data_IF_746938431643
#
_entry.id   IF_746938431643
#
_cell.length_a   1.000
_cell.length_b   1.000
_cell.length_c   1.000
_cell.angle_alpha   90.00
_cell.angle_beta   90.00
_cell.angle_gamma   90.00
#
_symmetry.space_group_name_H-M   'P 1'
#
loop_
_entity.id
_entity.type
_entity.pdbx_description
1 polymer ?
#
# COMPACT_ATOMS: atom_id res chain seq x y z
N UNK A 1 -28.87 58.43 -125.24
CA UNK A 1 -28.73 57.57 -126.10
C UNK A 1 -27.95 56.37 -126.23
N UNK A 2 -29.04 55.02 -125.51
CA UNK A 2 -28.55 54.03 -125.43
C UNK A 2 -27.41 53.05 -124.84
N UNK A 3 -27.11 52.28 -124.22
CA UNK A 3 -27.94 50.97 -123.68
C UNK A 3 -27.60 50.66 -122.93
N UNK A 4 -28.39 49.20 -122.09
CA UNK A 4 -27.78 48.54 -121.38
C UNK A 4 -27.15 47.40 -122.29
N UNK A 5 -26.34 46.10 -121.08
CA UNK A 5 -27.23 45.25 -121.09
C UNK A 5 -26.29 44.49 -119.35
N UNK A 6 -27.07 43.93 -118.70
CA UNK A 6 -26.44 43.23 -117.31
C UNK A 6 -25.89 41.78 -117.92
N UNK A 7 -25.45 41.13 -116.99
CA UNK A 7 -25.15 40.32 -116.77
C UNK A 7 -24.66 39.44 -115.23
N UNK A 8 -25.24 38.56 -114.80
CA UNK A 8 -25.48 37.79 -113.90
C UNK A 8 -24.12 37.16 -112.90
N UNK A 9 -24.72 36.68 -111.96
CA UNK A 9 -23.47 36.60 -110.89
C UNK A 9 -22.66 34.63 -110.87
N UNK A 10 -21.79 34.73 -110.40
CA UNK A 10 -21.14 33.66 -109.95
C UNK A 10 -21.60 33.03 -108.43
N UNK A 11 -21.07 32.17 -108.12
CA UNK A 11 -21.77 31.25 -106.86
C UNK A 11 -20.77 31.01 -105.45
N UNK A 12 -21.04 31.02 -104.34
CA UNK A 12 -20.35 31.11 -103.13
C UNK A 12 -18.88 30.32 -103.07
N UNK A 13 -17.98 30.81 -101.95
CA UNK A 13 -17.02 30.28 -101.40
C UNK A 13 -17.14 30.17 -100.02
N UNK A 14 -17.25 29.05 -99.29
CA UNK A 14 -17.42 29.08 -97.61
C UNK A 14 -15.81 29.54 -96.91
N UNK A 15 -15.99 29.70 -95.61
CA UNK A 15 -15.13 29.63 -95.54
C UNK A 15 -14.44 30.67 -94.59
N UNK A 16 -15.15 31.07 -93.49
CA UNK A 16 -14.32 32.02 -92.86
C UNK A 16 -13.85 31.59 -91.33
N UNK A 17 -12.57 31.10 -91.23
CA UNK A 17 -12.11 31.27 -89.94
C UNK A 17 -10.88 32.15 -89.62
N UNK A 18 -12.31 32.66 -88.69
CA UNK A 18 -11.59 33.75 -87.99
C UNK A 18 -10.38 33.26 -86.86
N UNK A 19 -9.31 33.81 -87.48
CA UNK A 19 -8.03 33.76 -86.63
C UNK A 19 -8.12 34.24 -84.86
N UNK A 20 -9.19 35.30 -84.75
CA UNK A 20 -9.46 35.51 -83.23
C UNK A 20 -9.92 34.63 -82.22
N UNK A 21 -11.18 33.76 -83.25
CA UNK A 21 -11.62 32.34 -82.03
C UNK A 21 -10.82 31.54 -81.71
N UNK A 22 -9.70 31.29 -82.47
CA UNK A 22 -8.31 30.08 -82.35
C UNK A 22 -7.30 31.14 -80.91
N UNK A 23 -7.14 32.06 -81.15
CA UNK A 23 -6.42 33.04 -79.86
C UNK A 23 -7.07 32.41 -78.56
N UNK A 24 -8.30 33.18 -78.95
CA UNK A 24 -9.12 32.89 -77.11
C UNK A 24 -9.28 31.51 -76.40
N UNK A 25 -9.52 30.69 -77.33
CA UNK A 25 -9.02 29.05 -77.09
C UNK A 25 -7.87 28.65 -76.51
N UNK A 26 -6.57 29.17 -77.03
CA UNK A 26 -5.53 29.03 -77.01
C UNK A 26 -5.19 29.58 -75.90
N UNK A 27 -5.47 30.91 -75.28
CA UNK A 27 -5.59 31.58 -74.45
C UNK A 27 -5.87 31.13 -72.95
N UNK A 28 -7.33 30.07 -73.05
CA UNK A 28 -7.92 30.03 -71.96
C UNK A 28 -7.49 28.76 -71.50
N UNK A 29 -6.93 27.70 -72.78
CA UNK A 29 -6.33 26.99 -72.28
C UNK A 29 -4.77 26.64 -71.46
N UNK A 30 -4.20 27.81 -72.09
CA UNK A 30 -2.97 28.61 -71.35
C UNK A 30 -2.84 28.80 -70.06
N UNK A 31 -3.82 29.59 -69.76
CA UNK A 31 -4.47 30.23 -68.43
C UNK A 31 -4.89 29.02 -67.67
N UNK A 32 -5.90 28.17 -68.15
CA UNK A 32 -6.29 26.93 -67.19
C UNK A 32 -4.84 26.58 -67.01
N UNK A 33 -3.97 26.08 -67.94
CA UNK A 33 -2.72 25.26 -67.52
C UNK A 33 -1.74 25.50 -66.48
N UNK A 34 -1.68 27.22 -66.32
CA UNK A 34 -0.67 27.84 -65.45
C UNK A 34 -1.78 28.18 -64.14
N UNK A 35 -3.12 27.98 -64.42
CA UNK A 35 -3.83 27.75 -62.75
C UNK A 35 -4.38 26.43 -62.10
N UNK A 36 -3.82 25.52 -63.01
CA UNK A 36 -3.47 24.14 -62.45
C UNK A 36 -2.21 24.10 -62.09
N UNK A 37 -1.28 24.51 -62.89
CA UNK A 37 0.33 24.34 -62.26
C UNK A 37 0.61 25.17 -61.43
N UNK A 38 0.37 26.14 -61.19
CA UNK A 38 0.17 27.03 -59.77
C UNK A 38 -0.88 26.61 -58.64
N UNK A 39 -1.88 26.10 -59.27
CA UNK A 39 -2.65 26.01 -58.54
C UNK A 39 -2.21 24.58 -57.42
N UNK A 40 -1.54 23.45 -57.98
CA UNK A 40 -0.69 22.15 -57.88
C UNK A 40 0.01 22.23 -57.13
N UNK A 41 0.81 23.48 -57.53
CA UNK A 41 1.58 23.44 -56.53
C UNK A 41 1.94 24.74 -55.39
N UNK A 42 0.97 25.45 -54.99
CA UNK A 42 0.45 25.67 -54.27
C UNK A 42 -0.32 24.92 -53.17
N UNK A 43 -0.94 24.14 -53.84
CA UNK A 43 -1.51 23.00 -52.81
C UNK A 43 -0.47 22.06 -52.16
N UNK A 44 0.30 21.23 -52.83
CA UNK A 44 2.10 20.51 -52.89
C UNK A 44 2.88 21.33 -51.86
N UNK A 45 2.85 22.49 -51.72
CA UNK A 45 3.89 23.67 -51.06
C UNK A 45 2.56 23.65 -49.54
N UNK A 46 1.63 23.58 -49.49
CA UNK A 46 0.42 23.76 -48.25
C UNK A 46 0.59 22.54 -47.30
N UNK A 47 0.22 21.39 -48.51
CA UNK A 47 0.47 19.86 -47.84
C UNK A 47 1.76 18.95 -47.94
N UNK A 48 2.62 19.73 -48.20
CA UNK A 48 4.26 18.78 -48.21
C UNK A 48 4.35 18.88 -46.94
N UNK A 49 4.70 17.93 -45.75
CA UNK A 49 5.40 18.24 -44.80
C UNK A 49 6.75 18.19 -44.72
N UNK A 50 7.46 19.62 -44.32
CA UNK A 50 8.57 19.75 -43.89
C UNK A 50 9.17 19.35 -43.08
N UNK A 51 9.90 18.39 -42.56
CA UNK A 51 10.48 17.77 -41.24
C UNK A 51 11.13 19.01 -40.88
N UNK A 52 11.13 19.91 -39.69
CA UNK A 52 12.24 20.46 -38.99
C UNK A 52 12.80 19.93 -37.98
N UNK A 53 14.09 20.32 -37.85
CA UNK A 53 15.01 20.18 -36.50
C UNK A 53 15.80 21.14 -36.11
N UNK A 54 15.60 21.50 -34.14
CA UNK A 54 16.24 22.31 -34.07
C UNK A 54 17.63 21.59 -33.36
N UNK A 55 18.73 22.34 -33.69
CA UNK A 55 20.18 21.87 -34.29
C UNK A 55 20.58 22.45 -32.63
N UNK A 56 21.02 21.70 -31.62
CA UNK A 56 21.20 22.21 -30.34
C UNK A 56 22.86 21.17 -30.65
N UNK A 57 23.90 22.90 -29.84
CA UNK A 57 25.27 21.87 -29.10
C UNK A 57 25.48 21.25 -28.35
N UNK A 58 25.76 20.40 -28.00
CA UNK A 58 25.67 19.24 -26.50
C UNK A 58 26.87 18.50 -26.26
N UNK A 59 27.27 17.48 -25.34
CA UNK A 59 27.95 17.52 -24.89
C UNK A 59 27.42 15.83 -24.16
N UNK A 60 28.45 15.03 -24.50
CA UNK A 60 28.07 13.76 -23.76
C UNK A 60 28.28 13.86 -21.89
N UNK A 61 27.68 13.64 -21.19
CA UNK A 61 27.69 13.69 -19.32
C UNK A 61 27.68 12.49 -19.06
N UNK A 62 27.83 12.14 -17.78
CA UNK A 62 27.52 10.93 -17.10
C UNK A 62 26.10 11.40 -16.47
N UNK A 63 25.10 10.59 -16.28
CA UNK A 63 24.10 10.96 -15.72
C UNK A 63 24.42 10.83 -14.22
N UNK A 64 25.14 9.81 -13.36
CA UNK A 64 25.13 9.74 -12.51
C UNK A 64 26.66 9.49 -11.63
N UNK A 65 26.75 10.49 -11.02
CA UNK A 65 28.66 10.71 -10.78
C UNK A 65 29.10 9.51 -9.71
N UNK A 66 28.27 9.52 -8.49
CA UNK A 66 28.90 8.86 -7.39
C UNK A 66 27.76 8.68 -7.00
N UNK A 67 27.54 7.64 -6.02
CA UNK A 67 26.68 6.89 -5.01
C UNK A 67 27.19 7.16 -3.58
N UNK A 68 26.87 8.15 -2.75
CA UNK A 68 27.20 8.11 -1.49
C UNK A 68 26.84 6.80 -0.68
N UNK A 69 27.74 6.02 0.16
CA UNK A 69 27.54 5.06 1.27
C UNK A 69 27.46 5.46 2.30
N UNK A 70 25.92 5.68 2.83
CA UNK A 70 25.93 6.52 4.46
C UNK A 70 25.49 5.46 5.00
N UNK A 71 25.02 5.69 6.53
CA UNK A 71 24.55 4.54 7.37
C UNK A 71 23.61 5.18 8.55
N UNK A 72 22.32 4.85 8.36
CA UNK A 72 21.64 6.15 9.11
C UNK A 72 21.91 6.69 10.75
N UNK A 73 22.09 4.96 11.33
CA UNK A 73 22.19 4.85 12.61
C UNK A 73 23.28 5.37 13.37
N UNK A 74 24.38 4.94 12.64
CA UNK A 74 26.04 5.43 12.64
C UNK A 74 25.77 4.17 13.52
N UNK A 75 27.37 3.60 14.21
CA UNK A 75 28.26 2.52 14.84
C UNK A 75 29.04 2.29 15.29
N UNK A 76 29.56 1.50 15.94
CA UNK A 76 31.27 0.95 15.94
C UNK A 76 31.27 -0.15 14.47
N UNK A 77 32.26 -0.15 13.55
CA UNK A 77 32.77 -1.04 12.79
C UNK A 77 33.23 -1.98 13.42
N UNK A 78 32.57 -3.18 13.19
CA UNK A 78 33.08 -4.56 13.38
C UNK A 78 34.16 -5.11 12.30
N UNK A 79 33.77 -4.85 11.18
CA UNK A 79 34.89 -5.14 10.22
C UNK A 79 34.43 -4.85 9.10
N UNK A 80 35.68 -4.15 8.12
CA UNK A 80 35.47 -3.64 6.49
C UNK A 80 35.79 -4.62 5.78
N UNK A 81 34.84 -5.04 4.77
CA UNK A 81 35.15 -6.48 3.70
C UNK A 81 35.83 -5.85 2.37
N UNK A 82 35.57 -4.26 2.12
CA UNK A 82 36.28 -3.69 0.72
C UNK A 82 36.97 -2.86 1.22
N UNK A 83 37.80 -3.00 0.37
CA UNK A 83 39.04 -1.63 -0.34
C UNK A 83 38.67 -0.54 -1.21
N UNK A 84 39.33 0.65 -1.32
CA UNK A 84 39.34 1.44 -2.29
C UNK A 84 39.99 1.13 -3.51
N UNK A 85 38.91 1.08 -4.60
CA UNK A 85 39.50 0.25 -6.11
C UNK A 85 38.98 -1.19 -6.20
N UNK A 86 37.67 -1.56 -5.07
CA UNK A 86 37.59 -3.11 -5.24
C UNK A 86 36.16 -2.41 -6.20
N UNK A 87 35.84 -3.74 -6.69
CA UNK A 87 34.22 -3.67 -7.63
C UNK A 87 33.45 -4.55 -6.89
N UNK A 88 32.52 -4.29 -6.84
CA UNK A 88 31.36 -4.82 -5.97
C UNK A 88 30.05 -4.94 -6.69
N UNK A 89 29.34 -5.80 -6.50
CA UNK A 89 28.17 -5.89 -7.02
C UNK A 89 26.76 -5.36 -6.44
N UNK A 90 25.51 -5.18 -6.77
CA UNK A 90 24.47 -4.50 -6.00
C UNK A 90 24.11 -5.35 -4.83
N UNK A 91 23.83 -4.72 -3.69
CA UNK A 91 23.68 -5.99 -2.30
C UNK A 91 24.64 -6.12 -1.74
N UNK A 92 26.14 -6.35 -2.37
CA UNK A 92 27.06 -7.06 -1.41
C UNK A 92 27.46 -6.15 -0.32
N UNK A 93 27.82 -6.92 0.79
CA UNK A 93 27.83 -6.24 2.31
C UNK A 93 29.52 -5.98 1.93
N UNK A 94 29.44 -4.52 2.21
CA UNK A 94 31.04 -3.64 2.36
C UNK A 94 31.43 -3.60 3.60
N UNK A 95 30.38 -3.43 4.65
CA UNK A 95 30.87 -3.36 6.24
C UNK A 95 29.74 -3.58 6.73
N UNK A 96 30.47 -4.29 8.12
CA UNK A 96 29.35 -4.73 9.49
C UNK A 96 29.91 -4.01 10.60
N UNK A 97 29.09 -3.40 11.17
CA UNK A 97 28.90 -2.42 12.53
C UNK A 97 28.67 -3.32 13.11
N UNK A 98 29.02 -3.32 14.30
CA UNK A 98 28.92 -3.51 15.86
C UNK A 98 27.86 -3.12 16.33
N UNK A 99 26.69 -3.89 17.11
CA UNK A 99 25.85 -3.00 18.04
C UNK A 99 25.24 -4.20 18.90
N UNK A 100 26.31 -4.21 19.76
CA UNK A 100 26.21 -4.77 21.33
C UNK A 100 25.31 -4.74 22.05
N UNK A 101 24.61 -3.00 22.11
CA UNK A 101 23.41 -2.83 23.01
C UNK A 101 21.97 -3.38 22.21
N UNK A 102 21.78 -2.84 20.82
CA UNK A 102 21.08 -3.12 19.77
C UNK A 102 20.47 -4.55 19.98
N UNK A 103 21.57 -5.54 19.98
CA UNK A 103 21.02 -7.07 19.65
C UNK A 103 20.39 -7.62 21.18
N UNK A 104 20.93 -6.81 22.37
CA UNK A 104 20.44 -7.01 24.06
C UNK A 104 19.17 -6.39 24.04
N UNK A 105 19.27 -5.00 23.49
CA UNK A 105 17.78 -4.44 23.55
C UNK A 105 16.54 -5.60 22.95
N UNK A 106 17.29 -6.01 21.27
CA UNK A 106 15.66 -6.49 21.09
C UNK A 106 15.37 -7.87 21.86
N UNK A 107 16.49 -8.85 22.17
CA UNK A 107 16.40 -9.78 22.85
C UNK A 107 15.25 -9.98 24.09
N UNK A 108 15.78 -8.38 24.90
CA UNK A 108 15.00 -8.65 26.03
C UNK A 108 13.24 -7.37 25.76
N UNK A 109 13.23 -7.14 24.49
CA UNK A 109 11.89 -7.10 23.76
C UNK A 109 11.22 -8.27 23.73
N UNK A 110 11.82 -8.91 23.11
CA UNK A 110 11.73 -10.71 22.55
C UNK A 110 10.99 -11.10 23.38
N UNK A 111 11.63 -11.54 24.85
CA UNK A 111 11.40 -11.96 25.74
C UNK A 111 10.22 -11.35 26.69
N UNK A 112 10.05 -10.02 26.70
CA UNK A 112 8.49 -9.63 27.19
C UNK A 112 7.43 -9.86 25.86
N UNK A 113 8.05 -9.60 24.53
CA UNK A 113 6.60 -9.77 23.69
C UNK A 113 6.34 -11.22 24.17
N UNK A 114 7.25 -12.17 24.11
CA UNK A 114 6.55 -13.54 24.41
C UNK A 114 6.10 -14.24 25.97
N UNK A 115 6.39 -13.41 26.87
CA UNK A 115 5.30 -13.43 28.23
C UNK A 115 4.31 -12.91 28.12
N UNK A 116 4.27 -11.72 27.08
CA UNK A 116 2.72 -11.21 27.07
C UNK A 116 1.87 -11.65 26.08
N UNK A 117 2.50 -12.20 24.81
CA UNK A 117 1.80 -13.53 24.27
C UNK A 117 1.32 -14.53 25.16
N UNK A 118 2.06 -15.30 25.44
CA UNK A 118 2.15 -16.90 26.48
C UNK A 118 0.68 -16.24 27.42
N UNK A 119 0.61 -15.10 28.59
CA UNK A 119 -0.30 -14.76 28.64
C UNK A 119 -1.54 -14.13 28.19
N UNK A 120 -1.58 -13.80 26.81
CA UNK A 120 -2.73 -13.41 25.88
C UNK A 120 -3.56 -14.83 26.03
N UNK A 121 -2.42 -15.49 25.43
CA UNK A 121 -3.05 -16.86 25.01
C UNK A 121 -3.93 -17.91 26.07
N UNK A 122 -3.41 -17.43 26.94
CA UNK A 122 -4.14 -18.67 28.58
C UNK A 122 -5.13 -17.81 28.82
N UNK A 123 -5.04 -16.01 29.03
CA UNK A 123 -6.29 -15.27 29.34
C UNK A 123 -7.65 -15.84 28.09
N UNK A 124 -7.07 -15.77 26.88
CA UNK A 124 -8.03 -16.09 25.76
C UNK A 124 -8.50 -17.59 26.03
N UNK A 125 -7.92 -18.86 26.68
CA UNK A 125 -8.50 -19.85 26.34
C UNK A 125 -9.20 -19.85 27.76
N UNK A 126 -9.32 -19.43 28.84
CA UNK A 126 -9.80 -19.14 30.05
C UNK A 126 -11.51 -18.56 29.26
N UNK A 127 -11.16 -17.43 29.18
CA UNK A 127 -12.59 -16.90 28.43
C UNK A 127 -13.45 -17.66 27.76
N UNK A 128 -12.95 -17.95 26.69
CA UNK A 128 -13.76 -19.24 25.93
C UNK A 128 -13.60 -20.46 26.72
N UNK A 129 -13.79 -20.82 27.68
CA UNK A 129 -13.53 -22.10 28.29
C UNK A 129 -13.62 -23.06 27.62
N UNK A 130 -11.70 -22.87 26.81
CA UNK A 130 -11.42 -23.80 26.20
C UNK A 130 -10.69 -24.79 27.48
N UNK A 131 -10.40 -26.28 26.76
CA UNK A 131 -9.90 -27.21 27.78
C UNK A 131 -8.25 -26.87 28.25
N UNK A 132 -7.58 -25.94 27.46
CA UNK A 132 -6.31 -25.79 27.51
C UNK A 132 -6.09 -24.78 26.25
N UNK A 133 -4.53 -23.79 26.86
CA UNK A 133 -4.41 -23.17 25.89
C UNK A 133 -3.53 -23.74 24.75
N UNK A 134 -3.89 -22.91 23.83
CA UNK A 134 -3.20 -23.43 22.28
C UNK A 134 -2.29 -22.30 21.85
N UNK A 135 -0.96 -22.15 22.40
CA UNK A 135 0.24 -21.14 22.34
C UNK A 135 0.02 -20.94 20.66
N UNK A 136 0.79 -20.07 19.94
CA UNK A 136 1.39 -19.51 19.11
C UNK A 136 2.55 -20.29 18.17
N UNK A 137 2.58 -21.03 16.94
CA UNK A 137 3.50 -21.61 16.74
C UNK A 137 4.94 -21.16 16.41
N UNK A 138 5.06 -19.94 16.69
CA UNK A 138 6.12 -19.13 16.65
C UNK A 138 6.38 -19.07 18.05
N UNK A 139 6.05 -19.22 19.31
CA UNK A 139 6.55 -19.17 20.31
C UNK A 139 6.81 -20.39 20.73
N UNK A 140 5.86 -21.73 20.33
CA UNK A 140 6.43 -22.70 20.36
C UNK A 140 7.65 -22.76 19.91
N UNK A 141 8.35 -22.74 19.06
CA UNK A 141 9.18 -22.84 17.75
C UNK A 141 10.40 -22.45 18.67
N UNK A 142 10.24 -20.89 19.20
CA UNK A 142 11.21 -20.53 20.52
C UNK A 142 11.39 -21.51 22.17
N UNK A 143 10.22 -22.14 22.05
CA UNK A 143 10.64 -22.83 23.37
C UNK A 143 11.29 -24.10 23.40
N UNK A 144 12.79 -24.08 22.78
CA UNK A 144 13.47 -24.73 22.62
C UNK A 144 14.06 -25.50 23.85
N UNK A 145 15.24 -26.52 24.38
CA UNK A 145 15.23 -26.27 25.79
C UNK A 145 16.45 -25.68 25.99
N UNK A 146 16.32 -25.38 27.15
CA UNK A 146 17.51 -24.25 27.69
C UNK A 146 16.83 -22.71 27.47
N UNK A 147 15.80 -22.49 26.64
CA UNK A 147 15.19 -21.07 26.33
C UNK A 147 14.38 -21.01 27.29
N UNK A 148 14.39 -19.19 27.58
CA UNK A 148 13.63 -18.74 28.89
C UNK A 148 11.71 -19.03 27.94
N UNK A 149 11.36 -19.38 27.29
CA UNK A 149 10.06 -19.26 26.18
C UNK A 149 9.39 -20.53 26.99
N UNK A 150 10.28 -21.78 26.51
CA UNK A 150 9.92 -23.07 27.61
C UNK A 150 9.27 -22.83 28.84
N UNK A 151 10.42 -22.16 29.73
CA UNK A 151 9.75 -21.75 31.24
C UNK A 151 8.45 -21.18 31.29
N UNK A 152 8.62 -20.41 30.74
CA UNK A 152 7.34 -19.25 30.64
C UNK A 152 6.14 -19.79 30.10
N UNK A 153 5.91 -20.79 29.23
CA UNK A 153 5.02 -21.61 28.56
C UNK A 153 4.23 -22.36 29.63
N UNK A 154 5.59 -23.35 30.19
CA UNK A 154 4.70 -23.96 31.27
C UNK A 154 4.42 -23.58 32.34
N UNK A 155 4.66 -22.10 32.95
CA UNK A 155 4.19 -21.19 33.86
C UNK A 155 2.87 -21.25 33.68
N UNK A 156 2.63 -20.74 32.66
CA UNK A 156 1.18 -20.49 32.00
C UNK A 156 0.28 -21.28 31.62
N UNK A 157 0.95 -21.97 31.58
CA UNK A 157 -0.16 -23.74 31.38
C UNK A 157 -0.24 -24.29 32.87
N UNK A 158 0.83 -24.35 33.69
CA UNK A 158 0.49 -24.12 34.81
C UNK A 158 -0.50 -23.73 35.95
N UNK A 159 -0.38 -22.31 35.27
CA UNK A 159 -1.75 -21.17 36.27
C UNK A 159 -3.06 -21.45 35.79
N UNK A 160 -3.44 -21.61 34.31
CA UNK A 160 -4.62 -22.20 33.74
C UNK A 160 -4.68 -23.47 34.57
N UNK A 161 -4.29 -24.17 34.40
CA UNK A 161 -4.72 -26.04 35.16
C UNK A 161 -5.07 -25.50 36.56
N UNK A 162 -4.22 -24.61 37.69
CA UNK A 162 -4.33 -23.96 38.99
C UNK A 162 -6.14 -22.90 38.76
N UNK A 163 -5.87 -22.39 37.94
CA UNK A 163 -7.46 -21.29 37.98
C UNK A 163 -8.49 -22.39 37.68
N UNK A 164 -8.73 -23.08 36.83
CA UNK A 164 -9.30 -24.28 36.22
C UNK A 164 -9.75 -25.05 37.21
N UNK A 165 -9.07 -25.79 38.40
CA UNK A 165 -9.54 -26.29 38.77
C UNK A 165 -9.48 -25.76 39.93
N UNK A 166 -9.89 -24.55 40.91
CA UNK A 166 -10.29 -23.87 41.43
C UNK A 166 -12.04 -23.74 41.12
N UNK A 167 -12.07 -23.00 39.71
CA UNK A 167 -13.37 -22.51 39.11
C UNK A 167 -13.76 -23.67 38.91
N UNK A 168 -13.76 -25.08 39.00
CA UNK A 168 -14.33 -26.82 38.46
C UNK A 168 -14.96 -26.88 40.49
N UNK A 169 -14.28 -26.38 41.22
CA UNK A 169 -14.21 -26.74 42.84
C UNK A 169 -15.19 -26.43 43.57
N UNK A 170 -14.87 -25.27 43.41
CA UNK A 170 -16.07 -24.01 43.84
C UNK A 170 -17.70 -24.79 42.58
N UNK A 171 -17.74 -24.44 41.61
CA UNK A 171 -18.51 -25.07 40.81
C UNK A 171 -19.43 -26.46 41.25
N UNK A 172 -18.59 -27.20 41.66
CA UNK A 172 -18.95 -28.62 42.02
C UNK A 172 -19.81 -28.94 43.32
N UNK A 173 -18.85 -28.08 44.30
CA UNK A 173 -19.80 -27.85 45.78
C UNK A 173 -20.67 -26.92 45.60
N UNK A 174 -20.77 -25.77 44.85
CA UNK A 174 -22.38 -25.14 44.81
C UNK A 174 -23.30 -26.41 43.98
N UNK A 175 -22.98 -26.83 43.12
CA UNK A 175 -23.60 -28.19 42.77
C UNK A 175 -24.11 -29.26 43.31
N UNK A 176 -23.50 -29.72 44.21
CA UNK A 176 -23.46 -30.82 45.13
C UNK A 176 -24.37 -30.34 46.39
N UNK A 177 -24.18 -28.89 46.99
CA UNK A 177 -25.41 -28.44 47.48
C UNK A 177 -26.76 -27.97 46.89
N UNK A 178 -27.10 -27.97 45.73
CA UNK A 178 -28.02 -27.65 45.14
C UNK A 178 -28.62 -29.04 45.01
N UNK A 179 -28.27 -30.45 44.86
CA UNK A 179 -28.74 -31.94 44.61
C UNK A 179 -29.00 -32.15 46.42
N UNK A 180 -28.84 -31.56 47.63
CA UNK A 180 -29.14 -32.07 48.58
C UNK A 180 -30.61 -31.22 48.60
N UNK A 181 -30.53 -29.71 48.01
CA UNK A 181 -31.71 -28.91 48.44
C UNK A 181 -32.68 -29.90 47.62
N UNK A 182 -32.61 -29.88 46.42
CA UNK A 182 -33.87 -30.83 45.53
C UNK A 182 -33.86 -32.09 46.07
N UNK A 183 -33.16 -32.99 46.88
CA UNK A 183 -33.65 -34.07 47.72
C UNK A 183 -34.39 -33.43 49.10
N UNK A 184 -34.11 -32.31 49.63
CA UNK A 184 -35.21 -31.76 50.31
C UNK A 184 -36.25 -31.41 50.05
N UNK A 185 -36.59 -30.79 48.69
CA UNK A 185 -37.63 -29.99 48.09
C UNK A 185 -38.49 -31.37 47.64
N UNK A 186 -38.10 -32.65 47.21
CA UNK A 186 -39.06 -33.73 47.11
C UNK A 186 -39.17 -34.30 48.04
N UNK A 187 -38.89 -34.37 49.38
CA UNK A 187 -38.81 -34.77 50.68
C UNK A 187 -40.12 -33.65 51.21
N UNK A 188 -40.17 -32.61 50.82
CA UNK A 188 -40.97 -31.64 51.37
C UNK A 188 -42.58 -31.88 50.55
N UNK A 189 -42.21 -32.22 49.21
CA UNK A 189 -43.88 -32.80 48.26
C UNK A 189 -44.14 -33.64 48.82
N UNK A 190 -43.57 -34.85 49.11
CA UNK A 190 -43.89 -36.06 50.08
C UNK A 190 -44.65 -35.67 50.87
N UNK A 191 -44.47 -35.08 51.72
CA UNK A 191 -44.87 -34.70 53.17
C UNK A 191 -46.23 -33.77 53.09
N UNK A 192 -46.18 -33.28 51.75
CA UNK A 192 -47.58 -31.73 51.30
C UNK A 192 -48.73 -33.46 50.79
N UNK A 193 -48.10 -34.20 50.07
CA UNK A 193 -49.15 -34.89 49.47
C UNK A 193 -49.01 -35.99 50.75
N UNK A 194 -48.87 -36.50 51.87
CA UNK A 194 -49.12 -37.10 53.09
C UNK A 194 -50.16 -36.18 53.63
N UNK A 195 -49.86 -35.23 54.00
CA UNK A 195 -50.56 -34.07 54.32
C UNK A 195 -52.05 -33.72 53.83
N UNK A 196 -51.92 -33.93 52.21
CA UNK A 196 -53.26 -33.88 51.43
C UNK A 196 -54.12 -35.11 51.94
N UNK A 197 -53.36 -36.14 51.66
CA UNK A 197 -54.36 -37.29 52.03
C UNK A 197 -55.31 -37.22 53.62
N UNK A 198 -54.43 -37.03 54.40
CA UNK A 198 -54.86 -36.86 55.92
C UNK A 198 -55.76 -35.99 55.82
N UNK A 199 -55.61 -34.48 55.43
CA UNK A 199 -56.81 -33.43 55.23
C UNK A 199 -58.15 -33.90 54.27
N UNK A 200 -57.69 -34.55 53.49
CA UNK A 200 -59.12 -35.57 52.39
C UNK A 200 -60.01 -36.55 53.25
N UNK A 201 -59.23 -36.93 54.42
CA UNK A 201 -59.68 -38.62 55.45
C UNK A 201 -60.67 -37.65 56.37
N UNK A 202 -59.57 -36.36 57.07
CA UNK A 202 -60.75 -36.03 57.99
C UNK A 202 -61.52 -35.06 57.57
N UNK A 203 -61.65 -34.47 56.43
CA UNK A 203 -62.63 -33.90 55.64
C UNK A 203 -64.08 -34.87 55.76
N UNK A 204 -63.78 -36.01 55.30
CA UNK A 204 -64.75 -37.13 54.89
C UNK A 204 -65.61 -37.34 56.06
N UNK A 205 -64.61 -37.82 57.26
CA UNK A 205 -64.97 -37.99 58.65
C UNK A 205 -65.92 -36.79 59.31
N UNK A 206 -65.60 -35.49 58.89
CA UNK A 206 -65.91 -34.58 59.38
C UNK A 206 -67.48 -34.45 58.75
N UNK A 207 -67.46 -34.70 57.59
CA UNK A 207 -68.79 -34.56 56.66
C UNK A 207 -70.00 -35.85 57.22
N UNK A 208 -69.21 -36.80 57.31
CA UNK A 208 -70.30 -37.86 58.09
C UNK A 208 -70.33 -37.61 59.27
N UNK A 209 -69.83 -36.89 60.20
CA UNK A 209 -70.05 -37.04 61.55
C UNK A 209 -70.91 -35.55 61.73
N UNK A 210 -71.10 -34.39 60.74
CA UNK A 210 -71.96 -33.45 60.73
C UNK A 210 -73.22 -33.83 60.29
N UNK A 211 -73.60 -34.97 59.18
CA UNK A 211 -74.65 -35.38 58.81
C UNK A 211 -75.34 -36.25 60.36
N UNK A 212 -74.25 -36.81 60.94
CA UNK A 212 -74.98 -37.99 62.31
C UNK A 212 -75.27 -36.63 63.10
N UNK A 213 -75.22 -35.74 62.53
CA UNK A 213 -75.13 -34.59 64.29
C UNK A 213 -76.08 -33.80 63.72
N UNK A 214 -76.43 -33.96 62.38
CA UNK A 214 -78.13 -33.03 62.08
C UNK A 214 -79.13 -34.30 62.73
N UNK A 215 -78.47 -35.26 62.40
CA UNK A 215 -80.02 -36.88 62.76
C UNK A 215 -80.27 -37.18 64.44
N UNK A 216 -78.79 -36.04 65.23
CA UNK A 216 -79.06 -36.03 66.56
C UNK A 216 -78.64 -37.62 67.32
N UNK A 217 -77.49 -37.55 66.31
CA UNK A 217 -76.77 -39.44 66.95
C UNK A 217 -75.77 -39.08 67.48
N UNK A 218 -74.73 -37.31 67.51
CA UNK A 218 -73.58 -37.68 68.24
C UNK A 218 -73.71 -36.24 68.87
N UNK A 219 -72.84 -35.91 69.01
CA UNK A 219 -72.78 -34.41 69.87
C UNK A 219 -71.95 -33.55 69.17
N UNK A 220 -72.30 -32.66 69.66
CA UNK A 220 -71.86 -31.40 69.06
C UNK A 220 -70.16 -30.79 69.29
N UNK A 221 -69.80 -31.75 70.53
CA UNK A 221 -68.17 -31.61 70.79
C UNK A 221 -67.36 -32.35 69.95
N UNK A 222 -68.20 -33.13 69.33
CA UNK A 222 -67.39 -34.24 68.05
C UNK A 222 -67.32 -33.63 66.79
N UNK A 223 -67.98 -32.85 66.68
CA UNK A 223 -67.57 -32.10 65.36
C UNK A 223 -66.70 -31.23 65.34
N UNK A 224 -66.82 -30.42 66.44
CA UNK A 224 -65.89 -29.36 66.78
C UNK A 224 -64.26 -29.47 66.98
N UNK A 225 -64.71 -30.75 67.57
CA UNK A 225 -62.84 -31.77 67.80
C UNK A 225 -62.05 -32.13 66.03
N UNK A 226 -63.20 -32.59 65.40
CA UNK A 226 -62.76 -32.67 64.05
C UNK A 226 -62.56 -31.39 63.26
N UNK A 227 -63.11 -30.53 63.63
CA UNK A 227 -62.83 -29.49 62.52
C UNK A 227 -61.65 -28.61 63.59
N UNK A 228 -61.30 -28.38 64.25
CA UNK A 228 -60.12 -28.51 64.87
C UNK A 228 -59.00 -29.17 64.77
N UNK A 229 -59.12 -30.49 64.66
CA UNK A 229 -57.99 -31.43 63.80
C UNK A 229 -57.90 -31.09 62.04
N UNK A 230 -58.76 -30.51 61.97
CA UNK A 230 -58.88 -29.97 60.59
C UNK A 230 -57.86 -29.32 60.42
N UNK A 231 -58.18 -27.57 61.53
CA UNK A 231 -57.59 -26.61 61.17
C UNK A 231 -55.85 -27.00 61.29
N UNK A 232 -55.84 -27.70 62.36
CA UNK A 232 -54.76 -28.29 62.51
C UNK A 232 -53.26 -28.84 61.70
N UNK A 233 -53.95 -29.53 60.44
CA UNK A 233 -53.81 -30.21 59.22
C UNK A 233 -53.58 -28.94 58.55
N UNK A 234 -54.72 -28.20 58.37
CA UNK A 234 -54.26 -27.52 57.49
C UNK A 234 -52.93 -26.48 58.09
N UNK A 235 -52.82 -25.78 59.19
CA UNK A 235 -51.57 -25.33 59.75
C UNK A 235 -50.13 -26.37 58.90
N UNK A 236 -50.73 -27.27 59.37
CA UNK A 236 -49.23 -28.28 59.06
C UNK A 236 -48.65 -28.13 57.71
N UNK A 237 -49.79 -28.46 57.08
CA UNK A 237 -49.87 -28.25 55.27
C UNK A 237 -48.94 -27.12 54.89
N UNK A 238 -49.92 -25.91 55.56
CA UNK A 238 -49.02 -24.27 55.39
C UNK A 238 -47.70 -24.07 55.93
N UNK A 239 -47.50 -24.65 56.90
CA UNK A 239 -45.78 -25.45 57.17
C UNK A 239 -45.06 -25.11 56.38
N UNK A 240 -45.50 -26.75 55.81
CA UNK A 240 -44.76 -27.47 54.81
C UNK A 240 -44.59 -26.85 52.95
N UNK A 241 -46.03 -26.29 52.49
CA UNK A 241 -45.53 -25.25 51.72
C UNK A 241 -45.01 -23.77 52.05
N UNK A 242 -44.60 -23.26 52.94
CA UNK A 242 -43.30 -22.27 53.47
C UNK A 242 -42.19 -22.41 53.22
N UNK A 243 -42.19 -24.28 53.68
CA UNK A 243 -40.49 -24.60 53.47
C UNK A 243 -40.12 -25.02 52.31
N UNK A 244 -41.04 -25.83 51.60
CA UNK A 244 -41.08 -25.81 50.31
C UNK A 244 -40.76 -24.39 49.20
N UNK A 245 -40.94 -23.13 49.68
CA UNK A 245 -41.20 -22.31 48.87
C UNK A 245 -39.47 -21.58 49.32
N UNK A 246 -39.61 -21.63 50.34
CA UNK A 246 -38.14 -21.44 50.70
C UNK A 246 -37.13 -22.58 50.49
N UNK A 247 -37.02 -23.81 50.49
CA UNK A 247 -35.72 -24.58 49.87
C UNK A 247 -35.65 -24.28 48.34
N UNK A 248 -36.76 -23.98 47.33
CA UNK A 248 -37.05 -23.24 45.82
C UNK A 248 -36.26 -22.45 45.84
N UNK A 249 -36.48 -21.36 46.50
CA UNK A 249 -35.78 -20.17 46.86
C UNK A 249 -34.48 -20.09 47.04
N UNK A 250 -33.68 -21.00 47.60
CA UNK A 250 -32.53 -21.67 47.42
C UNK A 250 -32.27 -22.26 46.55
N UNK A 251 -32.54 -23.10 46.42
CA UNK A 251 -32.23 -23.62 45.32
C UNK A 251 -31.53 -22.27 43.66
N UNK A 252 -32.52 -21.70 43.40
CA UNK A 252 -32.31 -20.64 42.56
C UNK A 252 -31.40 -19.54 43.15
N UNK A 253 -30.96 -19.60 44.24
CA UNK A 253 -29.90 -18.77 44.80
C UNK A 253 -28.79 -19.58 44.50
N UNK A 254 -28.29 -20.81 44.77
CA UNK A 254 -27.25 -21.52 44.15
C UNK A 254 -26.92 -21.64 42.73
N UNK A 255 -27.99 -21.85 41.99
CA UNK A 255 -28.31 -21.46 40.28
C UNK A 255 -27.31 -20.37 40.02
N UNK A 256 -27.80 -19.51 40.44
CA UNK A 256 -27.45 -18.30 40.54
C UNK A 256 -25.99 -17.83 40.65
N UNK A 257 -25.68 -18.22 41.95
CA UNK A 257 -24.38 -18.07 42.28
C UNK A 257 -23.84 -19.09 41.29
N UNK A 258 -23.41 -19.93 40.75
CA UNK A 258 -23.09 -20.76 39.82
C UNK A 258 -22.98 -19.85 38.18
N UNK A 259 -23.94 -19.07 37.97
CA UNK A 259 -24.19 -18.34 36.74
C UNK A 259 -23.11 -17.25 37.19
N UNK A 260 -22.90 -16.68 38.53
CA UNK A 260 -22.15 -15.58 38.75
C UNK A 260 -20.51 -15.83 38.57
N UNK A 261 -20.07 -17.51 39.55
CA UNK A 261 -18.97 -17.50 39.42
C UNK A 261 -18.54 -17.95 38.01
N UNK A 262 -19.26 -18.43 36.91
CA UNK A 262 -18.73 -18.52 35.24
C UNK A 262 -18.39 -17.15 35.00
N UNK A 263 -19.42 -16.17 35.81
CA UNK A 263 -19.19 -14.83 34.80
C UNK A 263 -17.72 -13.84 35.48
N UNK A 264 -17.43 -14.00 36.32
CA UNK A 264 -16.59 -13.59 37.14
C UNK A 264 -14.89 -14.40 36.63
N UNK A 265 -15.35 -15.37 36.51
CA UNK A 265 -14.07 -16.23 35.76
C UNK A 265 -13.61 -15.92 34.23
N UNK A 266 -14.73 -15.74 33.60
CA UNK A 266 -14.69 -15.12 32.17
C UNK A 266 -14.63 -13.80 32.19
N UNK A 267 -15.12 -12.98 32.95
CA UNK A 267 -14.65 -11.60 32.88
C UNK A 267 -13.01 -11.13 33.28
N UNK A 268 -12.75 -11.73 34.49
CA UNK A 268 -11.37 -11.29 34.80
C UNK A 268 -10.27 -12.32 33.76
N UNK A 269 -11.18 -13.34 33.15
CA UNK A 269 -10.03 -14.04 32.31
C UNK A 269 -9.83 -12.30 30.36
N UNK A 270 -11.05 -12.02 30.30
CA UNK A 270 -11.16 -11.03 29.13
C UNK A 270 -10.73 -10.04 29.32
N UNK A 271 -10.87 -9.23 30.69
CA UNK A 271 -10.00 -8.04 31.34
C UNK A 271 -8.54 -8.26 31.18
N UNK A 272 -8.25 -9.39 31.65
CA UNK A 272 -6.38 -10.08 31.49
C UNK A 272 -5.89 -10.13 30.38
N UNK A 273 -6.80 -10.54 29.20
CA UNK A 273 -6.78 -10.67 28.02
C UNK A 273 -6.60 -9.51 26.87
N UNK A 274 -7.46 -8.51 27.37
CA UNK A 274 -7.64 -7.33 26.57
C UNK A 274 -6.26 -6.25 27.03
N UNK A 275 -5.44 -7.15 28.33
CA UNK A 275 -4.66 -5.52 29.23
C UNK A 275 -3.55 -6.62 27.93
N UNK A 276 -3.64 -7.75 27.90
CA UNK A 276 -2.00 -8.73 27.43
C UNK A 276 -1.61 -8.21 25.88
N UNK A 277 -3.06 -7.98 25.65
CA UNK A 277 -3.26 -8.00 23.86
C UNK A 277 -2.54 -6.65 23.34
N UNK A 278 -3.17 -5.74 24.19
CA UNK A 278 -2.64 -4.16 24.56
C UNK A 278 -1.13 -4.26 24.11
N UNK A 279 -0.18 -4.79 25.43
CA UNK A 279 1.23 -4.58 25.97
C UNK A 279 1.31 -6.01 24.41
N UNK A 280 1.35 -6.92 23.96
CA UNK A 280 1.70 -6.99 22.55
C UNK A 280 1.90 -6.27 21.39
N UNK A 281 0.74 -5.05 21.25
CA UNK A 281 0.74 -4.90 20.04
C UNK A 281 1.34 -3.41 20.55
N UNK A 282 2.03 -2.94 21.34
CA UNK A 282 2.79 -2.10 21.63
C UNK A 282 4.12 -3.00 21.60
N UNK A 283 4.53 -3.78 22.31
CA UNK A 283 5.58 -4.65 21.80
C UNK A 283 6.06 -4.93 20.90
N UNK A 284 5.36 -5.17 19.70
CA UNK A 284 5.27 -5.52 18.29
C UNK A 284 6.22 -3.94 17.22
N UNK A 285 5.18 -3.01 17.81
CA UNK A 285 5.73 -2.25 16.99
C UNK A 285 6.69 -1.52 17.71
N UNK A 286 7.59 -1.47 19.24
CA UNK A 286 8.65 -1.40 19.93
C UNK A 286 9.89 -2.01 18.88
N UNK A 287 9.27 -3.29 18.47
CA UNK A 287 10.53 -4.22 18.34
C UNK A 287 10.71 -3.95 16.98
N UNK A 288 9.69 -3.76 15.82
CA UNK A 288 9.88 -3.78 14.53
C UNK A 288 10.97 -2.76 14.03
N UNK A 289 10.79 -1.19 14.71
CA UNK A 289 12.43 -0.25 13.89
C UNK A 289 13.51 -0.75 14.46
N UNK A 290 13.38 -1.51 16.18
CA UNK A 290 15.07 -2.18 16.30
C UNK A 290 15.33 -3.17 15.67
N UNK A 291 14.44 -4.45 14.76
CA UNK A 291 15.07 -5.14 14.25
C UNK A 291 15.07 -5.04 13.34
N UNK A 292 14.99 -3.70 12.24
CA UNK A 292 15.11 -3.16 10.98
C UNK A 292 16.71 -2.73 11.34
N UNK A 293 17.01 -2.04 12.27
CA UNK A 293 17.85 -1.35 12.60
C UNK A 293 19.27 -2.08 12.19
N UNK A 294 19.14 -3.26 13.69
CA UNK A 294 19.71 -4.82 13.36
C UNK A 294 20.14 -5.38 12.02
N UNK A 295 19.13 -5.33 11.02
CA UNK A 295 18.95 -5.58 9.47
C UNK A 295 20.35 -4.78 8.92
N UNK A 296 20.13 -3.15 8.80
CA UNK A 296 20.89 -2.45 8.27
C UNK A 296 22.20 -2.51 8.87
N UNK A 297 23.17 -3.66 9.73
CA UNK A 297 24.18 -3.08 10.90
C UNK A 297 25.26 -3.81 9.45
N UNK A 298 24.92 -4.31 8.00
CA UNK A 298 25.22 -4.60 7.37
C UNK A 298 25.24 -3.44 6.16
N UNK A 299 25.78 -2.52 5.79
CA UNK A 299 26.43 -1.61 4.97
C UNK A 299 26.29 -2.05 3.80
N UNK A 300 25.43 -2.68 2.71
CA UNK A 300 25.70 -2.94 1.53
C UNK A 300 25.63 -2.32 0.36
N UNK A 301 26.33 -2.62 -1.31
CA UNK A 301 26.61 -1.72 -2.06
C UNK A 301 24.81 -1.24 -2.52
N UNK A 302 24.70 0.02 -2.57
CA UNK A 302 23.01 0.29 -3.43
C UNK A 302 23.13 0.37 -4.89
N UNK A 303 24.46 -0.30 -5.78
CA UNK A 303 24.74 -0.23 -6.91
C UNK A 303 25.85 -0.63 -7.27
N UNK A 304 25.81 -1.95 -8.18
CA UNK A 304 27.17 -2.44 -8.86
C UNK A 304 28.22 -0.97 -9.17
N UNK A 305 29.57 -1.77 -9.11
CA UNK A 305 30.85 -0.64 -9.55
C UNK A 305 32.11 -0.87 -8.24
N UNK A 306 32.91 0.68 -8.42
CA UNK A 306 33.70 0.13 -7.76
C UNK A 306 33.86 1.24 -6.95
N UNK A 307 34.34 1.22 -5.77
CA UNK A 307 34.62 2.02 -4.63
C UNK A 307 35.85 2.98 -4.40
N UNK A 308 34.86 4.17 -4.15
CA UNK A 308 36.01 5.45 -3.90
C UNK A 308 35.52 5.92 -2.70
N UNK A 309 36.77 6.75 -2.29
CA UNK A 309 36.74 7.25 -0.94
C UNK A 309 36.52 6.73 0.09
N UNK A 310 36.76 5.35 0.53
CA UNK A 310 36.64 4.95 1.86
C UNK A 310 37.20 5.79 2.58
N UNK A 311 36.67 5.76 3.53
CA UNK A 311 36.58 7.20 4.98
C UNK A 311 37.32 6.07 6.03
N UNK A 312 37.00 4.87 6.79
CA UNK A 312 36.98 3.83 7.16
C UNK A 312 37.78 3.28 6.82
N UNK A 313 38.55 2.74 7.93
CA UNK A 313 39.75 1.71 7.17
C UNK A 313 39.86 1.17 8.43
N UNK A 314 39.34 1.09 9.57
CA UNK A 314 39.68 -0.08 10.55
C UNK A 314 38.94 -0.43 10.78
N UNK A 315 38.69 -1.61 11.69
CA UNK A 315 37.79 -2.05 13.28
C UNK A 315 37.78 -0.94 13.99
N UNK A 316 37.23 -1.13 14.95
CA UNK A 316 37.03 0.13 15.83
C UNK A 316 36.72 1.56 15.80
N UNK A 317 36.16 1.82 14.46
CA UNK A 317 36.38 2.94 14.12
C UNK A 317 34.30 3.05 14.33
N UNK A 318 34.19 4.76 14.91
CA UNK A 318 32.91 4.70 15.47
C UNK A 318 32.31 5.83 13.96
N UNK A 319 31.63 5.62 13.35
CA UNK A 319 30.53 6.15 12.97
C UNK A 319 29.35 6.91 13.17
N UNK A 320 29.18 8.52 12.73
CA UNK A 320 28.13 9.04 13.16
C UNK A 320 27.08 8.37 12.03
N UNK A 321 26.15 8.89 12.62
CA UNK A 321 24.19 8.84 11.73
C UNK A 321 24.82 9.83 10.84
N UNK A 322 24.25 9.20 9.51
CA UNK A 322 24.49 9.94 8.37
C UNK A 322 25.47 10.06 7.26
N UNK A 323 26.83 9.77 8.04
CA UNK A 323 27.88 9.74 7.78
C UNK A 323 28.31 8.53 6.26
N UNK A 324 28.88 9.89 5.60
CA UNK A 324 29.09 9.11 4.04
C UNK A 324 30.46 7.99 4.42
N UNK A 325 30.08 6.94 4.32
CA UNK A 325 31.31 5.97 4.55
C UNK A 325 32.44 6.25 3.59
N UNK A 326 31.80 5.39 2.10
CA UNK A 326 32.42 5.75 0.82
C UNK A 326 31.59 5.96 -0.27
N UNK A 327 32.14 6.08 -1.50
CA UNK A 327 31.47 6.63 -2.79
C UNK A 327 31.59 5.41 -3.60
N UNK A 328 30.64 4.69 -4.10
CA UNK A 328 30.47 4.07 -5.46
C UNK A 328 30.02 4.62 -6.51
N UNK A 329 31.18 4.60 -7.85
CA UNK A 329 31.24 4.74 -9.13
C UNK A 329 30.86 3.37 -9.54
N UNK A 330 29.42 3.99 -10.55
CA UNK A 330 28.59 2.76 -11.44
C UNK A 330 29.55 2.20 -12.30
N UNK A 331 29.84 0.79 -12.45
CA UNK A 331 30.19 0.72 -13.61
C UNK A 331 29.92 0.62 -15.20
N UNK A 332 28.48 1.02 -14.64
CA UNK A 332 28.12 1.01 -16.32
C UNK A 332 27.41 2.60 -16.22
N UNK A 333 28.08 3.70 -16.36
CA UNK A 333 27.82 5.33 -16.71
C UNK A 333 26.49 5.10 -17.73
N UNK A 334 25.19 5.15 -16.91
CA UNK A 334 24.29 5.99 -18.42
C UNK A 334 24.97 7.34 -18.58
N UNK A 335 25.53 7.48 -20.24
CA UNK A 335 25.27 8.54 -21.00
C UNK A 335 24.46 9.54 -21.22
N UNK A 336 23.87 10.49 -20.85
CA UNK A 336 23.17 11.14 -21.21
C UNK A 336 24.07 12.45 -22.43
N UNK A 337 23.26 12.59 -23.12
CA UNK A 337 23.30 13.87 -23.87
C UNK A 337 22.95 15.36 -23.39
N UNK A 338 23.45 16.60 -22.86
CA UNK A 338 23.49 17.52 -22.30
C UNK A 338 23.33 18.82 -23.22
N UNK A 339 22.37 19.01 -23.97
CA UNK A 339 22.58 20.33 -24.85
C UNK A 339 21.97 21.54 -24.19
N UNK A 340 22.00 22.71 -25.10
CA UNK A 340 21.77 24.16 -24.73
C UNK A 340 21.63 24.94 -25.86
N UNK A 341 19.73 24.83 -25.72
CA UNK A 341 18.92 25.41 -26.34
C UNK A 341 19.16 26.94 -26.55
N UNK A 342 18.59 27.70 -27.42
CA UNK A 342 18.32 28.94 -27.25
C UNK A 342 17.00 29.43 -26.84
N UNK A 343 16.75 30.36 -26.30
CA UNK A 343 15.15 30.80 -25.68
C UNK A 343 14.69 30.94 -26.89
N UNK A 344 14.94 31.32 -28.01
CA UNK A 344 13.78 31.64 -29.41
C UNK A 344 13.21 30.15 -29.44
N UNK A 345 14.07 29.25 -29.43
CA UNK A 345 13.92 27.46 -29.49
C UNK A 345 12.99 26.83 -28.93
N UNK A 346 12.75 27.06 -27.41
CA UNK A 346 11.91 26.56 -26.64
C UNK A 346 11.18 26.03 -26.60
N UNK A 347 10.53 26.61 -27.38
CA UNK A 347 8.57 26.79 -27.27
C UNK A 347 8.82 25.77 -28.52
N UNK A 348 9.51 25.41 -29.55
CA UNK A 348 8.94 24.06 -29.92
C UNK A 348 9.59 23.02 -29.52
N UNK A 349 9.94 22.79 -28.71
CA UNK A 349 10.44 21.70 -27.78
C UNK A 349 9.52 20.90 -26.73
N UNK A 350 9.94 19.57 -26.55
CA UNK A 350 8.66 19.20 -25.44
C UNK A 350 9.57 17.52 -24.91
N UNK A 351 9.54 17.39 -23.94
CA UNK A 351 9.55 15.92 -23.51
C UNK A 351 9.06 14.95 -24.27
N UNK A 352 10.03 13.94 -24.57
CA UNK A 352 9.42 12.97 -25.67
C UNK A 352 9.67 13.37 -27.14
N UNK A 353 10.51 14.19 -27.88
CA UNK A 353 10.79 13.87 -28.93
C UNK A 353 11.60 13.39 -29.43
N UNK A 354 11.94 13.27 -29.95
CA UNK A 354 12.88 12.22 -31.12
C UNK A 354 13.82 12.59 -31.20
N UNK A 355 14.82 12.25 -30.98
CA UNK A 355 16.56 13.19 -30.87
C UNK A 355 17.56 12.24 -32.16
N UNK A 356 17.74 12.69 -32.65
CA UNK A 356 19.01 12.06 -33.80
C UNK A 356 20.69 12.57 -32.99
N UNK A 357 21.28 12.24 -32.54
CA UNK A 357 22.74 12.54 -31.88
C UNK A 357 24.08 12.33 -32.97
N UNK A 358 24.65 13.40 -33.49
CA UNK A 358 26.16 13.06 -34.01
C UNK A 358 26.71 13.65 -33.14
N UNK A 359 27.87 12.44 -33.12
CA UNK A 359 29.13 12.90 -32.11
C UNK A 359 30.09 13.74 -33.04
N UNK A 360 30.27 14.90 -33.25
CA UNK A 360 31.08 15.39 -33.64
C UNK A 360 32.69 15.18 -33.59
N UNK A 361 33.09 14.63 -32.29
CA UNK A 361 34.73 14.14 -32.31
C UNK A 361 34.55 12.99 -33.31
N UNK A 362 33.81 12.35 -33.85
CA UNK A 362 34.02 11.20 -34.97
C UNK A 362 34.29 11.99 -36.08
N UNK A 363 35.07 11.50 -36.95
CA UNK A 363 35.05 12.04 -38.37
C UNK A 363 33.56 11.49 -38.93
N UNK A 364 32.80 12.52 -39.67
CA UNK A 364 31.09 12.89 -40.05
C UNK A 364 30.70 11.76 -40.91
N UNK A 365 32.04 11.77 -42.00
CA UNK A 365 31.55 10.52 -43.12
C UNK A 365 31.00 8.81 -42.99
N UNK A 366 31.50 8.78 -41.67
CA UNK A 366 31.83 7.05 -41.38
C UNK A 366 30.84 6.81 -39.86
N UNK A 367 30.02 8.04 -39.30
CA UNK A 367 29.43 7.92 -37.75
C UNK A 367 28.26 7.44 -38.06
N UNK A 368 27.02 6.78 -37.32
CA UNK A 368 26.12 6.87 -37.77
C UNK A 368 25.48 8.27 -37.05
N UNK A 369 24.52 9.00 -37.16
CA UNK A 369 23.29 9.64 -35.95
C UNK A 369 22.94 8.52 -35.15
N UNK A 370 23.11 8.33 -33.72
CA UNK A 370 22.88 7.80 -32.84
C UNK A 370 20.77 8.49 -32.70
N UNK A 371 20.04 7.32 -32.08
CA UNK A 371 18.74 7.99 -31.87
C UNK A 371 18.48 7.83 -30.29
N UNK A 372 17.78 8.62 -30.15
CA UNK A 372 17.50 8.88 -29.00
C UNK A 372 16.01 9.80 -28.48
N UNK A 373 15.35 9.82 -27.39
CA UNK A 373 14.64 11.04 -26.93
C UNK A 373 14.90 12.08 -25.66
N UNK A 374 14.07 13.06 -25.95
CA UNK A 374 14.58 13.88 -25.33
C UNK A 374 13.80 13.49 -23.40
N UNK A 375 14.48 13.56 -22.92
CA UNK A 375 14.09 13.51 -21.04
C UNK A 375 14.39 14.21 -20.50
N UNK A 376 14.68 15.47 -20.53
CA UNK A 376 14.67 16.65 -19.55
C UNK A 376 14.70 17.87 -20.32
N UNK A 377 13.91 19.33 -20.05
CA UNK A 377 14.06 20.69 -20.55
C UNK A 377 13.95 21.20 -19.55
N UNK A 378 14.74 22.27 -18.90
CA UNK A 378 14.73 22.98 -18.00
C UNK A 378 13.53 23.71 -17.82
N UNK A 379 12.89 24.24 -17.21
CA UNK A 379 12.23 25.27 -16.85
C UNK A 379 11.96 26.34 -16.75
N UNK A 380 13.64 26.92 -16.85
CA UNK A 380 13.89 28.04 -16.43
C UNK A 380 15.02 27.94 -17.39
N UNK A 381 15.76 29.54 -17.88
CA UNK A 381 16.78 29.80 -18.54
C UNK A 381 17.70 29.79 -17.81
N UNK A 382 19.19 29.42 -18.06
CA UNK A 382 20.44 29.57 -17.30
C UNK A 382 21.27 30.30 -18.12
N UNK A 383 21.97 31.25 -17.47
CA UNK A 383 22.79 32.19 -17.79
C UNK A 383 24.14 31.30 -18.10
N UNK A 384 24.92 31.50 -18.99
CA UNK A 384 26.50 31.16 -18.87
C UNK A 384 27.51 32.07 -19.56
N UNK A 385 28.32 32.23 -18.91
CA UNK A 385 29.33 33.01 -19.93
C UNK A 385 30.18 32.21 -21.03
N UNK A 386 30.26 32.94 -22.66
CA UNK A 386 30.53 32.57 -23.38
C UNK A 386 31.39 33.24 -24.03
N UNK A 387 32.54 33.25 -23.95
CA UNK A 387 33.58 34.00 -24.40
C UNK A 387 33.60 35.90 -23.78
N UNK A 388 32.94 35.74 -22.50
CA UNK A 388 33.04 36.77 -21.63
C UNK A 388 31.76 37.79 -21.91
N UNK A 389 30.72 36.89 -22.68
CA UNK A 389 29.07 37.57 -22.98
C UNK A 389 28.23 36.71 -22.23
N UNK A 390 27.47 36.83 -21.42
CA UNK A 390 26.35 36.05 -20.98
C UNK A 390 25.35 36.12 -21.53
N UNK A 391 25.19 34.64 -22.37
CA UNK A 391 24.20 33.86 -23.11
C UNK A 391 23.17 33.20 -21.64
N UNK A 392 21.85 33.74 -22.72
CA UNK A 392 20.73 32.75 -21.56
C UNK A 392 20.27 31.66 -22.71
N UNK A 393 20.56 30.42 -21.64
CA UNK A 393 20.39 28.80 -22.96
C UNK A 393 19.05 27.84 -21.52
N UNK A 394 18.38 27.33 -22.40
CA UNK A 394 17.67 26.38 -22.02
C UNK A 394 18.30 24.97 -21.61
N UNK A 395 18.55 24.23 -20.60
CA UNK A 395 19.09 22.87 -20.70
C UNK A 395 18.19 22.11 -21.60
N UNK A 396 18.36 21.04 -22.21
CA UNK A 396 17.99 19.72 -22.75
C UNK A 396 18.40 18.59 -22.57
N UNK A 397 18.52 17.17 -21.86
CA UNK A 397 19.02 15.96 -22.34
C UNK A 397 18.15 15.21 -22.63
N UNK A 398 19.06 14.21 -23.10
CA UNK A 398 18.76 13.54 -24.26
C UNK A 398 19.56 11.78 -24.27
N UNK A 399 19.06 11.02 -23.97
CA UNK A 399 18.74 9.76 -23.61
C UNK A 399 19.17 9.01 -25.15
N UNK A 400 20.66 7.98 -25.17
CA UNK A 400 20.60 7.70 -26.41
C UNK A 400 20.33 6.03 -26.77
N UNK A 401 19.52 5.39 -27.37
CA UNK A 401 19.26 4.13 -27.66
C UNK A 401 20.56 3.41 -27.12
N UNK A 402 20.52 2.64 -26.60
CA UNK A 402 21.60 1.51 -26.46
C UNK A 402 21.81 0.29 -27.39
N UNK A 403 20.73 0.31 -28.25
CA UNK A 403 21.21 -0.51 -29.77
C UNK A 403 21.96 0.08 -30.73
N UNK A 404 21.54 1.54 -30.76
CA UNK A 404 22.47 2.57 -31.62
C UNK A 404 23.88 2.82 -31.31
N UNK A 405 24.30 2.45 -30.18
CA UNK A 405 25.59 2.67 -29.77
C UNK A 405 26.46 1.42 -30.07
N UNK A 406 26.03 0.15 -30.41
CA UNK A 406 26.79 -1.00 -30.55
C UNK A 406 27.23 -0.97 -31.51
N UNK A 407 27.36 0.11 -32.92
CA UNK A 407 27.77 0.00 -34.01
C UNK A 407 29.09 0.98 -33.98
N UNK A 408 29.53 1.55 -32.86
CA UNK A 408 30.26 2.90 -32.84
C UNK A 408 31.56 2.15 -32.79
N UNK A 409 32.85 2.54 -33.18
CA UNK A 409 33.75 2.44 -33.44
C UNK A 409 34.95 2.53 -32.02
N UNK A 410 34.54 3.28 -31.63
CA UNK A 410 34.92 3.67 -30.13
C UNK A 410 34.04 3.70 -29.00
N UNK A 411 34.10 3.61 -27.97
CA UNK A 411 33.54 3.54 -26.77
C UNK A 411 33.48 5.28 -26.56
N UNK A 412 32.26 5.72 -25.94
CA UNK A 412 31.74 6.75 -25.58
C UNK A 412 32.57 7.39 -24.61
N UNK A 413 32.77 8.52 -24.49
CA UNK A 413 33.66 9.29 -23.15
C UNK A 413 33.22 10.24 -22.97
N UNK A 414 32.97 10.46 -21.32
CA UNK A 414 32.28 11.79 -21.17
C UNK A 414 32.75 13.20 -21.48
N UNK A 415 32.23 14.29 -21.71
CA UNK A 415 32.76 15.51 -22.38
C UNK A 415 33.00 15.50 -23.71
N UNK A 416 33.06 14.17 -24.80
CA UNK A 416 32.60 14.40 -26.17
C UNK A 416 31.96 15.12 -26.51
N UNK A 417 32.63 16.27 -27.49
CA UNK A 417 31.25 17.59 -28.00
C UNK A 417 30.21 16.08 -29.00
N UNK A 418 28.83 16.76 -28.87
CA UNK A 418 27.84 16.62 -29.73
C UNK A 418 27.02 17.57 -30.43
N UNK A 419 26.19 16.86 -31.48
CA UNK A 419 25.19 17.98 -32.20
C UNK A 419 24.02 17.21 -31.88
N UNK A 420 23.07 18.02 -31.31
CA UNK A 420 21.70 17.01 -31.19
C UNK A 420 20.69 17.58 -32.09
N UNK A 421 19.87 16.83 -33.07
CA UNK A 421 18.64 17.33 -34.23
C UNK A 421 17.47 16.70 -33.06
N UNK A 422 16.88 18.11 -32.62
CA UNK A 422 15.53 17.24 -31.75
C UNK A 422 14.42 17.43 -32.94
N UNK A 423 13.72 16.54 -33.30
CA UNK A 423 12.83 16.62 -34.45
C UNK A 423 11.23 17.39 -33.66
N UNK A 424 11.22 18.30 -34.40
CA UNK A 424 9.79 19.41 -34.14
C UNK A 424 8.74 19.05 -35.01
N UNK A 425 7.59 19.65 -34.40
CA UNK A 425 6.10 19.12 -35.61
C UNK A 425 6.82 19.84 -36.99
N UNK A 426 6.42 18.31 -37.88
CA UNK A 426 6.22 18.96 -39.49
C UNK A 426 5.86 19.84 -39.50
N UNK A 427 6.05 21.01 -40.41
CA UNK A 427 5.68 22.40 -40.89
C UNK A 427 5.17 22.42 -41.97
N UNK A 428 4.22 23.14 -42.64
CA UNK A 428 4.28 22.57 -44.51
C UNK A 428 5.27 23.91 -45.28
N UNK A 429 5.73 23.48 -46.16
CA UNK A 429 6.40 24.57 -46.92
C UNK A 429 5.84 25.81 -47.09
N UNK A 430 4.81 26.27 -46.83
CA UNK A 430 4.19 27.37 -46.80
C UNK A 430 4.41 28.31 -45.96
N UNK A 431 4.09 27.58 -44.98
CA UNK A 431 4.34 28.28 -43.81
C UNK A 431 5.49 28.27 -43.30
N UNK A 432 6.01 28.29 -44.00
CA UNK A 432 7.97 28.44 -43.76
C UNK A 432 8.49 29.55 -44.53
N UNK A 433 7.71 29.41 -46.03
CA UNK A 433 7.65 31.10 -46.87
C UNK A 433 6.84 32.32 -46.11
N UNK A 434 6.14 31.64 -45.75
CA UNK A 434 5.12 33.11 -45.27
C UNK A 434 5.59 33.82 -43.38
N UNK A 435 5.95 32.67 -43.00
CA UNK A 435 6.84 33.43 -41.60
C UNK A 435 7.35 34.77 -41.57
N UNK A 436 8.14 34.59 -42.36
CA UNK A 436 9.21 36.16 -42.03
C UNK A 436 7.94 37.25 -42.38
N UNK A 437 7.06 36.98 -43.29
CA UNK A 437 6.19 38.41 -44.11
C UNK A 437 5.38 38.36 -42.55
N UNK A 438 4.49 37.07 -42.39
CA UNK A 438 3.79 37.13 -40.97
C UNK A 438 4.59 37.94 -39.82
N UNK A 439 5.55 37.81 -39.65
CA UNK A 439 6.15 37.77 -38.17
C UNK A 439 6.47 39.30 -38.34
N UNK A 440 6.92 40.10 -39.45
CA UNK A 440 7.39 41.15 -40.10
C UNK A 440 6.07 42.15 -39.80
N UNK A 441 4.99 41.71 -40.44
CA UNK A 441 3.29 42.02 -40.25
C UNK A 441 3.26 42.40 -38.78
N UNK A 442 3.10 41.14 -37.77
CA UNK A 442 3.02 41.09 -36.96
C UNK A 442 3.44 42.14 -35.62
N UNK A 443 5.25 42.24 -35.87
CA UNK A 443 5.84 43.39 -35.50
C UNK A 443 5.42 45.02 -35.84
N UNK A 444 4.49 45.16 -37.20
CA UNK A 444 4.65 46.26 -37.80
C UNK A 444 3.36 47.07 -36.94
N UNK A 445 2.41 46.04 -36.69
CA UNK A 445 1.06 45.66 -36.02
C UNK A 445 0.60 46.47 -34.67
N UNK A 446 2.08 45.81 -33.72
CA UNK A 446 2.62 45.72 -32.44
C UNK A 446 3.16 46.59 -31.85
N UNK A 447 3.46 47.74 -32.30
CA UNK A 447 4.23 49.17 -31.35
C UNK A 447 3.17 49.88 -31.05
N UNK A 448 3.58 49.96 -29.85
CA UNK A 448 2.43 50.91 -28.83
C UNK A 448 2.36 52.10 -28.95
#
# INVERSE_FOLDING_TARGET
MSGLPASSPPAGVDGTDDPFVRGARIGRVGALAIAVLFGGAFAWLALAPLSSAVVVPASLVVEDYRRPVQHLEGGIVSRVLVRSGDRVEQGQVLMQLEEVQADAGVQALQDQLDAELARATRADAERRMQPRPQFPPELEARAQPGHKARSLLRAESELFAARRRQWQGQTALLRSQAVQVRAEIDGLRSQIAAADTNRRLLERELEMNRDLYRREFVQQTRVMTLERALADKDEQRGEYVAELAKAQQKLVELDLRVIALQDDYVKRASDEYTEANRRVIELRERLRPMTQALDRRAVQAPVAGEVVGLRVHAPGAVIAPGEVLMEIVPAEPSLLVEGRVRPEDVADLAIGLPVSVQITAFKQRSTPLLSGQVTYLSGDSLTSEVDGVPVAHYLVHATVDAESTRDLPRRLAPGMPATMFIETRARSALDYLLQPLTDSMRKAFTEP
#
